data_IF_930256697408
#
_entry.id   IF_930256697408
#
_cell.length_a   1.000
_cell.length_b   1.000
_cell.length_c   1.000
_cell.angle_alpha   90.00
_cell.angle_beta   90.00
_cell.angle_gamma   90.00
#
_symmetry.space_group_name_H-M   'P 1'
#
loop_
_entity.id
_entity.type
_entity.pdbx_description
1 polymer ?
#
# COMPACT_ATOMS: atom_id res chain seq x y z
N UNK A 1 45.82 57.03 -7.80
CA UNK A 1 44.89 57.12 -7.32
C UNK A 1 43.59 56.37 -8.09
N UNK A 2 43.26 55.46 -7.18
CA UNK A 2 41.79 55.25 -7.19
C UNK A 2 40.91 54.91 -8.24
N UNK A 3 40.06 53.91 -8.58
CA UNK A 3 39.17 53.24 -7.91
C UNK A 3 38.88 51.66 -7.94
N UNK A 4 38.90 50.92 -7.05
CA UNK A 4 38.08 50.05 -6.55
C UNK A 4 37.52 48.83 -7.32
N UNK A 5 37.80 48.03 -6.71
CA UNK A 5 36.38 46.59 -6.65
C UNK A 5 35.37 46.73 -7.22
N UNK A 6 34.63 46.29 -7.59
CA UNK A 6 33.39 45.46 -7.67
C UNK A 6 32.96 44.46 -8.47
N UNK A 7 32.94 43.15 -8.05
CA UNK A 7 32.12 42.36 -7.54
C UNK A 7 31.59 41.72 -8.74
N UNK A 8 31.78 40.43 -9.11
CA UNK A 8 30.97 39.40 -9.79
C UNK A 8 29.94 39.25 -8.81
N UNK A 9 28.39 39.42 -9.47
CA UNK A 9 27.30 39.23 -8.64
C UNK A 9 26.75 38.42 -9.79
N UNK A 10 27.01 37.10 -10.02
CA UNK A 10 26.11 36.28 -11.35
C UNK A 10 25.90 34.73 -10.56
N UNK A 11 25.63 34.74 -9.04
CA UNK A 11 25.56 33.43 -9.08
C UNK A 11 24.00 32.80 -8.67
N UNK A 12 23.52 31.93 -8.92
CA UNK A 12 22.11 31.47 -8.60
C UNK A 12 20.96 31.99 -9.25
N UNK A 13 20.75 31.26 -10.10
CA UNK A 13 19.30 30.67 -10.53
C UNK A 13 18.80 30.03 -9.23
N UNK A 14 18.12 30.28 -8.31
CA UNK A 14 17.22 29.04 -7.30
C UNK A 14 16.85 28.28 -8.35
N UNK A 15 17.49 27.08 -7.90
CA UNK A 15 16.92 25.67 -7.70
C UNK A 15 15.19 25.47 -7.38
N UNK A 16 14.80 25.69 -8.32
CA UNK A 16 13.27 25.69 -7.88
C UNK A 16 13.09 23.59 -8.29
N UNK A 17 14.01 22.82 -7.23
CA UNK A 17 13.45 21.47 -7.16
C UNK A 17 11.66 21.51 -7.05
N UNK A 18 11.49 20.85 -7.85
CA UNK A 18 10.13 19.99 -7.29
C UNK A 18 10.24 19.50 -5.91
N UNK A 19 9.14 19.79 -4.69
CA UNK A 19 9.00 19.12 -3.70
C UNK A 19 8.76 17.95 -3.98
N UNK A 20 9.40 16.93 -4.64
CA UNK A 20 9.34 15.68 -4.65
C UNK A 20 8.88 15.03 -3.13
N UNK A 21 7.21 14.45 -3.06
CA UNK A 21 6.80 13.93 -2.06
C UNK A 21 8.08 12.84 -0.92
N UNK A 22 8.45 13.86 0.32
CA UNK A 22 9.62 12.63 0.53
C UNK A 22 9.01 11.65 1.15
N UNK A 23 8.89 10.22 0.71
CA UNK A 23 8.37 9.57 1.37
C UNK A 23 8.66 9.35 2.55
N UNK A 24 7.15 9.33 3.26
CA UNK A 24 7.27 9.10 4.95
C UNK A 24 7.78 8.18 5.31
N UNK A 25 8.67 7.77 5.91
CA UNK A 25 9.07 6.46 6.73
C UNK A 25 7.84 6.36 8.00
N UNK A 26 7.29 5.77 8.07
CA UNK A 26 7.01 5.24 9.45
C UNK A 26 6.55 3.83 9.65
N UNK A 27 6.57 3.29 10.79
CA UNK A 27 6.53 1.67 11.29
C UNK A 27 5.51 1.37 11.51
N UNK A 28 5.30 0.29 11.59
CA UNK A 28 3.30 -0.64 11.77
C UNK A 28 4.01 -1.93 12.99
N UNK A 29 5.48 -1.74 13.56
CA UNK A 29 5.89 -2.67 14.42
C UNK A 29 4.98 -2.66 15.58
N UNK A 30 4.17 -3.00 16.23
CA UNK A 30 3.60 -3.11 17.69
C UNK A 30 2.09 -2.18 17.51
N UNK A 31 1.90 -1.82 16.01
CA UNK A 31 0.30 -1.74 15.79
C UNK A 31 -0.67 -2.27 16.42
N UNK A 32 -0.13 -3.84 16.13
CA UNK A 32 -1.71 -5.07 16.61
C UNK A 32 -1.66 -4.62 18.11
N UNK A 33 -1.38 -3.80 19.12
CA UNK A 33 -0.95 -4.10 20.49
C UNK A 33 -2.18 -2.43 20.61
N UNK A 34 -2.30 -1.80 19.85
CA UNK A 34 -3.21 -0.86 19.92
C UNK A 34 -4.19 -1.10 20.12
N UNK A 35 -5.40 -0.50 20.77
CA UNK A 35 -7.22 -0.66 21.03
C UNK A 35 -7.61 0.39 20.80
N UNK A 36 -7.54 1.39 20.63
CA UNK A 36 -8.11 2.69 20.26
C UNK A 36 -7.73 2.58 18.27
N UNK A 37 -8.70 3.54 17.55
CA UNK A 37 -8.74 3.82 16.38
C UNK A 37 -8.32 2.23 15.10
N UNK A 38 -8.81 1.21 16.11
CA UNK A 38 -8.56 -0.20 15.14
C UNK A 38 -10.21 -0.46 14.56
N UNK A 39 -9.89 -0.56 13.69
CA UNK A 39 -10.95 -1.29 12.39
C UNK A 39 -10.85 -2.41 11.83
N UNK A 40 -11.80 -3.59 12.07
CA UNK A 40 -11.62 -5.07 11.72
C UNK A 40 -12.51 -5.33 10.49
N UNK A 41 -12.18 -5.96 8.95
CA UNK A 41 -12.37 -5.88 8.21
C UNK A 41 -12.68 -7.28 7.86
N UNK A 42 -13.54 -8.07 8.10
CA UNK A 42 -13.68 -9.62 7.37
C UNK A 42 -13.34 -10.48 6.15
N UNK A 43 -12.80 -10.96 6.08
CA UNK A 43 -12.89 -11.71 4.70
C UNK A 43 -13.42 -13.02 4.69
N UNK A 44 -13.98 -13.57 3.34
CA UNK A 44 -14.38 -14.74 3.15
C UNK A 44 -12.70 -15.93 3.17
N UNK A 45 -13.38 -17.30 3.00
CA UNK A 45 -12.06 -17.93 2.84
C UNK A 45 -11.55 -18.16 1.75
N UNK A 46 -10.25 -18.34 1.43
CA UNK A 46 -9.04 -18.13 0.21
C UNK A 46 -9.74 -17.08 -1.03
N UNK A 47 -10.36 -15.89 -0.24
CA UNK A 47 -10.76 -14.80 -0.94
C UNK A 47 -9.88 -13.53 -1.01
N UNK A 48 -9.40 -12.93 -1.74
CA UNK A 48 -8.10 -11.96 -1.85
C UNK A 48 -9.21 -10.19 -1.48
N UNK A 49 -10.14 -10.06 -2.31
CA UNK A 49 -11.38 -9.05 -2.27
C UNK A 49 -11.98 -9.03 -1.11
N UNK A 50 -12.54 -7.56 -0.73
CA UNK A 50 -13.37 -7.75 0.40
C UNK A 50 -14.38 -7.81 -0.25
N UNK A 51 -15.65 -8.18 0.42
CA UNK A 51 -17.21 -8.12 0.56
C UNK A 51 -17.39 -6.64 0.75
N UNK A 52 -17.90 -5.52 -0.40
CA UNK A 52 -18.53 -4.37 0.02
C UNK A 52 -18.77 -4.11 1.13
N UNK A 53 -20.05 -5.01 1.46
CA UNK A 53 -20.66 -4.47 3.09
C UNK A 53 -20.13 -4.80 3.95
N UNK A 54 -18.67 -5.33 4.15
CA UNK A 54 -18.25 -5.95 5.15
C UNK A 54 -17.28 -4.72 5.63
N UNK A 55 -16.57 -4.17 4.42
CA UNK A 55 -15.57 -3.03 3.96
C UNK A 55 -16.12 -1.95 4.35
N UNK A 56 -17.76 -1.78 3.90
CA UNK A 56 -17.95 -0.42 3.99
C UNK A 56 -18.26 0.76 5.53
N UNK A 57 -18.43 -0.23 6.26
CA UNK A 57 -18.40 0.32 7.85
C UNK A 57 -16.94 0.64 8.58
N UNK A 58 -16.30 -0.55 8.70
CA UNK A 58 -14.69 -0.52 9.05
C UNK A 58 -14.22 1.03 8.48
N UNK A 59 -14.27 0.79 6.73
CA UNK A 59 -13.43 1.88 6.30
C UNK A 59 -13.93 3.38 6.44
N UNK A 60 -15.35 3.42 6.60
CA UNK A 60 -15.80 4.82 7.02
C UNK A 60 -15.78 5.35 8.07
N UNK A 61 -15.42 4.30 8.86
CA UNK A 61 -14.81 4.98 10.39
C UNK A 61 -13.22 5.23 10.43
N UNK A 62 -12.39 4.53 10.00
CA UNK A 62 -11.21 4.44 9.80
C UNK A 62 -10.83 5.81 9.33
N UNK A 63 -11.74 6.61 7.76
CA UNK A 63 -11.77 7.57 7.05
C UNK A 63 -11.70 8.51 7.78
N UNK A 64 -13.02 8.72 8.95
CA UNK A 64 -13.39 9.33 9.83
C UNK A 64 -12.30 9.67 10.93
N UNK A 65 -11.32 9.03 11.36
CA UNK A 65 -10.53 9.60 11.98
C UNK A 65 -9.03 9.76 11.28
N UNK A 66 -8.99 9.40 10.41
CA UNK A 66 -7.58 9.59 9.47
C UNK A 66 -7.78 10.86 8.98
N UNK A 67 -9.46 11.64 8.45
CA UNK A 67 -9.24 13.04 8.29
C UNK A 67 -9.55 14.10 9.21
N UNK A 68 -10.14 14.23 10.50
CA UNK A 68 -9.72 14.63 11.60
C UNK A 68 -8.16 15.21 11.70
N UNK A 69 -7.22 14.35 11.93
CA UNK A 69 -5.66 14.50 12.11
C UNK A 69 -5.13 13.76 10.75
N UNK A 70 -4.71 14.64 9.80
CA UNK A 70 -3.86 14.24 8.53
C UNK A 70 -2.55 14.08 8.99
N UNK A 71 -2.02 14.05 9.75
CA UNK A 71 -0.31 13.91 9.75
C UNK A 71 -0.78 12.87 10.71
N UNK A 72 -1.97 12.17 10.83
CA UNK A 72 -1.70 10.26 11.32
C UNK A 72 -1.17 9.23 10.43
N UNK A 73 -0.99 8.66 10.28
CA UNK A 73 -0.37 7.36 9.70
C UNK A 73 -1.31 6.52 9.90
N UNK A 74 -1.31 5.11 8.84
CA UNK A 74 -2.17 4.12 8.50
C UNK A 74 -1.48 2.75 8.42
N UNK A 75 -1.44 1.70 9.29
CA UNK A 75 -1.09 0.54 9.02
C UNK A 75 -2.64 -0.27 8.90
N UNK A 76 -2.68 -1.28 8.14
CA UNK A 76 -3.01 -2.02 7.02
C UNK A 76 -2.59 -3.44 7.13
N UNK A 77 -3.14 -4.40 8.64
CA UNK A 77 -2.78 -5.82 8.82
C UNK A 77 -3.33 -6.92 8.33
N UNK A 78 -3.02 -7.62 7.79
CA UNK A 78 -3.40 -8.67 6.50
C UNK A 78 -3.44 -10.24 7.50
N UNK A 79 -4.79 -10.81 8.12
CA UNK A 79 -4.38 -12.32 8.48
C UNK A 79 -5.02 -13.05 7.66
N UNK A 80 -4.05 -14.06 7.37
CA UNK A 80 -5.06 -15.32 6.79
C UNK A 80 -4.93 -16.66 7.66
N UNK A 81 -5.84 -17.82 7.45
CA UNK A 81 -5.70 -18.73 7.82
C UNK A 81 -4.57 -19.25 6.93
N UNK A 82 -3.94 -20.05 7.74
CA UNK A 82 -2.55 -21.05 6.73
C UNK A 82 -3.48 -22.37 5.82
N UNK A 83 -4.00 -21.81 4.82
CA UNK A 83 -4.71 -22.72 4.18
C UNK A 83 -3.95 -23.59 2.66
N UNK A 84 -3.31 -24.42 2.72
CA UNK A 84 -2.31 -24.80 1.73
C UNK A 84 -0.88 -23.96 2.48
N UNK A 85 -0.19 -23.48 3.23
CA UNK A 85 1.33 -23.83 4.43
C UNK A 85 0.76 -22.40 4.61
N UNK A 86 2.10 -21.83 5.20
CA UNK A 86 3.27 -20.49 5.46
C UNK A 86 2.97 -19.80 4.31
N UNK A 87 3.78 -19.94 3.74
CA UNK A 87 3.85 -19.14 2.62
C UNK A 87 2.55 -18.32 1.87
N UNK A 88 1.59 -19.76 1.44
CA UNK A 88 0.26 -19.31 0.33
C UNK A 88 -0.39 -18.33 1.52
N UNK A 89 -0.55 -18.75 2.93
CA UNK A 89 -1.68 -18.01 3.99
C UNK A 89 -0.59 -16.40 3.82
N UNK A 90 0.09 -15.87 4.37
CA UNK A 90 1.44 -15.05 3.64
C UNK A 90 0.75 -13.98 3.15
N UNK A 91 1.23 -14.74 1.74
CA UNK A 91 1.23 -14.03 0.69
C UNK A 91 -0.75 -13.37 0.25
N UNK A 92 -1.63 -14.25 0.66
CA UNK A 92 -3.11 -14.07 0.73
C UNK A 92 -2.89 -12.61 1.48
N UNK A 93 -2.64 -13.17 2.79
CA UNK A 93 -2.86 -12.10 4.01
C UNK A 93 -2.41 -10.56 3.22
N UNK A 94 -1.00 -10.35 2.43
CA UNK A 94 -0.30 -9.36 1.76
C UNK A 94 -1.55 -8.97 0.57
N UNK A 95 -2.13 -9.79 0.10
CA UNK A 95 -3.14 -9.25 -1.01
C UNK A 95 -4.31 -8.84 -0.50
N UNK A 96 -4.95 -9.75 0.16
CA UNK A 96 -6.30 -8.56 1.03
C UNK A 96 -5.88 -7.09 2.23
N UNK A 97 -4.47 -6.92 2.68
CA UNK A 97 -4.00 -5.69 3.16
C UNK A 97 -3.97 -4.84 2.28
N UNK A 98 -3.39 -5.08 1.25
CA UNK A 98 -3.40 -4.74 -0.01
C UNK A 98 -4.63 -4.08 -0.96
N UNK A 99 -5.38 -4.91 -0.60
CA UNK A 99 -7.20 -4.27 -1.34
C UNK A 99 -7.86 -3.61 -0.92
N UNK A 100 -7.66 -3.56 0.80
CA UNK A 100 -7.93 -2.54 1.99
C UNK A 100 -7.09 -1.69 1.65
N UNK A 101 -6.17 -1.25 1.40
CA UNK A 101 -4.88 0.02 1.43
C UNK A 101 -5.54 0.44 0.10
N UNK A 102 -5.83 -0.34 -0.84
CA UNK A 102 -6.09 0.84 -2.64
C UNK A 102 -7.30 1.11 -1.77
N UNK A 103 -8.72 0.93 -1.25
CA UNK A 103 -9.80 1.53 -1.07
C UNK A 103 -9.76 2.69 0.03
N UNK A 104 -8.59 2.45 0.88
CA UNK A 104 -8.02 3.63 1.49
C UNK A 104 -7.79 4.72 0.74
N UNK A 105 -6.79 4.52 -0.23
CA UNK A 105 -6.68 5.82 -0.68
C UNK A 105 -7.39 6.26 -2.43
N UNK A 106 -8.29 5.04 -2.79
CA UNK A 106 -8.64 5.25 -4.18
C UNK A 106 -10.15 5.59 -3.43
N UNK A 107 -10.94 5.35 -2.63
CA UNK A 107 -12.59 5.84 -2.54
C UNK A 107 -11.88 6.61 -1.36
N UNK A 108 -11.45 6.50 -0.62
CA UNK A 108 -11.21 7.62 0.48
C UNK A 108 -10.20 8.62 0.49
N UNK A 109 -9.43 8.93 -0.76
CA UNK A 109 -8.65 9.99 -0.95
C UNK A 109 -7.37 9.71 0.18
N UNK A 110 -6.88 9.38 1.01
CA UNK A 110 -5.69 9.11 2.06
C UNK A 110 -5.07 8.63 1.32
N UNK A 111 -3.62 9.39 1.27
CA UNK A 111 -2.73 9.77 0.42
C UNK A 111 -1.69 8.05 0.77
N UNK A 112 -1.49 7.22 -0.57
CA UNK A 112 -0.58 6.57 -0.74
C UNK A 112 0.28 6.24 0.46
N UNK A 113 1.17 7.50 0.45
CA UNK A 113 2.82 7.81 1.50
C UNK A 113 2.21 7.37 3.22
N UNK A 114 0.91 7.67 3.33
CA UNK A 114 0.46 7.38 5.14
C UNK A 114 -0.48 6.08 5.38
N UNK A 115 -0.23 5.33 3.80
CA UNK A 115 -1.10 3.82 4.15
C UNK A 115 0.59 2.60 4.30
N UNK A 116 0.32 1.67 4.96
CA UNK A 116 1.27 1.01 4.89
C UNK A 116 0.64 -0.46 5.35
N UNK A 117 0.83 -1.30 4.19
CA UNK A 117 -0.34 -2.48 4.24
C UNK A 117 1.59 -3.86 4.50
N UNK A 118 0.78 -4.64 5.12
CA UNK A 118 1.64 -5.85 5.99
C UNK A 118 0.93 -6.86 5.94
N UNK A 119 1.51 -8.11 5.69
CA UNK A 119 0.94 -9.35 6.14
C UNK A 119 1.57 -9.72 7.53
N UNK A 120 0.58 -10.46 8.48
CA UNK A 120 1.01 -10.40 9.76
C UNK A 120 0.67 -11.86 9.61
N UNK A 121 1.41 -12.79 10.75
CA UNK A 121 1.09 -13.83 11.57
C UNK A 121 0.56 -13.48 12.67
N UNK A 122 -0.53 -14.97 13.18
CA UNK A 122 -0.90 -14.34 14.09
C UNK A 122 -0.18 -14.06 15.71
N UNK A 123 1.34 -14.91 15.49
CA UNK A 123 2.27 -14.63 16.49
C UNK A 123 2.05 -14.96 18.08
N UNK A 124 1.74 -14.34 18.92
CA UNK A 124 2.03 -14.95 20.85
C UNK A 124 0.36 -14.10 20.84
N UNK A 125 -0.19 -12.65 20.20
CA UNK A 125 -1.05 -12.07 20.67
C UNK A 125 -2.39 -12.62 20.46
N UNK A 126 -3.41 -12.37 21.04
CA UNK A 126 -4.33 -13.33 21.47
C UNK A 126 -5.28 -12.25 20.10
N UNK A 127 -5.50 -11.37 19.99
CA UNK A 127 -5.90 -10.19 18.86
C UNK A 127 -5.56 -10.77 17.40
N UNK A 128 -4.56 -10.74 17.20
CA UNK A 128 -3.94 -11.15 16.19
C UNK A 128 -4.49 -12.53 15.89
N UNK A 129 -4.04 -13.37 17.04
CA UNK A 129 -5.08 -14.77 16.63
C UNK A 129 -6.42 -14.67 16.28
N UNK A 130 -6.83 -14.00 17.14
CA UNK A 130 -8.54 -13.73 16.79
C UNK A 130 -8.60 -13.63 15.14
N UNK A 131 -7.86 -12.60 14.91
CA UNK A 131 -8.24 -11.97 13.93
C UNK A 131 -7.74 -12.59 12.60
N UNK A 132 -6.45 -13.55 12.72
CA UNK A 132 -5.88 -14.69 11.53
C UNK A 132 -7.41 -15.94 11.76
N UNK A 133 -8.44 -16.03 12.70
CA UNK A 133 -9.39 -17.44 12.71
C UNK A 133 -10.34 -16.27 12.03
N UNK A 134 -10.21 -15.30 12.25
CA UNK A 134 -12.08 -14.32 11.34
C UNK A 134 -11.46 -13.92 10.02
N UNK A 135 -9.99 -14.31 9.90
CA UNK A 135 -9.37 -13.97 8.33
C UNK A 135 -9.45 -12.29 8.06
N UNK A 136 -9.16 -11.70 8.96
CA UNK A 136 -9.32 -10.71 8.43
C UNK A 136 -8.20 -9.74 8.37
N UNK A 137 -8.51 -8.14 7.95
CA UNK A 137 -7.74 -7.11 7.71
C UNK A 137 -8.22 -6.59 8.59
N UNK A 138 -7.22 -5.77 9.46
CA UNK A 138 -6.93 -4.92 10.82
C UNK A 138 -6.62 -3.55 10.36
N UNK A 139 -7.71 -2.59 10.34
CA UNK A 139 -6.52 -0.60 9.90
C UNK A 139 -6.46 -0.14 11.27
N UNK A 140 -5.39 0.12 11.36
CA UNK A 140 -5.01 0.81 12.90
C UNK A 140 -4.72 2.07 11.88
N UNK A 141 -5.03 3.61 13.00
CA UNK A 141 -4.92 4.64 12.81
C UNK A 141 -3.75 5.23 13.82
N UNK A 142 -2.62 4.93 13.56
CA UNK A 142 -1.61 5.15 14.15
C UNK A 142 -2.02 6.55 15.08
N UNK A 143 -1.28 6.59 16.46
CA UNK A 143 -1.43 8.41 16.86
C UNK A 143 -0.31 9.18 16.21
N UNK A 144 -0.40 10.57 16.61
CA UNK A 144 -0.14 11.65 16.07
C UNK A 144 1.72 10.90 16.41
N UNK A 145 2.05 11.06 15.44
CA UNK A 145 4.73 11.40 15.73
C UNK A 145 4.25 12.30 16.81
N UNK A 146 5.07 11.91 18.03
CA UNK A 146 5.23 12.76 19.19
C UNK A 146 6.54 13.74 18.75
N UNK A 147 5.86 15.07 18.78
CA UNK A 147 6.85 16.14 17.97
C UNK A 147 6.31 16.47 16.39
N UNK A 148 5.65 15.72 15.88
CA UNK A 148 4.76 16.68 14.38
C UNK A 148 4.50 18.25 14.54
N UNK A 149 5.07 18.87 14.04
CA UNK A 149 4.29 20.19 14.10
C UNK A 149 2.90 20.23 13.76
N UNK A 150 1.75 20.98 14.28
CA UNK A 150 0.46 21.07 13.57
C UNK A 150 0.43 21.33 12.81
N UNK A 151 -0.51 20.49 11.36
CA UNK A 151 -0.73 20.99 10.60
C UNK A 151 -0.93 22.61 10.08
N UNK A 152 0.07 22.96 9.12
CA UNK A 152 -0.09 24.68 8.90
C UNK A 152 -1.09 24.38 7.74
N UNK A 153 -1.94 25.15 8.29
CA UNK A 153 -3.37 25.54 7.31
C UNK A 153 -2.74 26.68 6.00
N UNK A 154 -2.64 26.07 4.95
CA UNK A 154 -1.99 26.56 4.01
C UNK A 154 -3.18 28.39 3.98
N UNK A 155 -2.22 29.21 4.10
CA UNK A 155 -2.74 30.63 4.19
C UNK A 155 -3.23 30.96 2.50
N UNK A 156 -4.57 31.81 2.71
CA UNK A 156 -5.71 32.04 1.81
C UNK A 156 -4.22 32.83 0.83
N UNK A 157 -4.18 31.79 -0.72
CA UNK A 157 -3.48 32.32 -1.62
C UNK A 157 -3.72 34.13 -1.92
N UNK A 158 -2.79 34.79 -2.15
CA UNK A 158 -3.35 36.50 -2.28
C UNK A 158 -3.78 36.12 -4.10
N UNK A 159 -4.30 37.02 -4.38
CA UNK A 159 -5.24 37.01 -5.27
C UNK A 159 -3.83 37.35 -6.36
N UNK A 160 -4.35 36.07 -7.54
CA UNK A 160 -2.77 36.27 -8.22
C UNK A 160 -3.84 37.65 -9.75
N UNK A 161 -2.68 38.70 -9.33
CA UNK A 161 -2.86 39.93 -10.61
C UNK A 161 -2.61 38.91 -11.91
N UNK A 162 -3.41 38.65 -12.94
CA UNK A 162 -3.33 38.35 -14.15
C UNK A 162 -2.91 39.28 -15.04
N UNK A 163 -1.53 39.29 -15.04
CA UNK A 163 -0.42 39.66 -16.15
C UNK A 163 -0.55 39.36 -17.36
N UNK A 164 -0.50 40.55 -18.25
CA UNK A 164 -0.59 39.98 -20.01
C UNK A 164 0.74 39.04 -20.45
N UNK A 165 0.15 37.96 -20.76
CA UNK A 165 0.99 36.88 -21.39
C UNK A 165 1.22 37.10 -22.64
N UNK A 166 2.87 37.79 -22.97
CA UNK A 166 3.11 38.22 -24.67
C UNK A 166 3.43 36.71 -24.87
N UNK A 167 2.95 36.58 -26.36
CA UNK A 167 3.34 35.36 -27.19
C UNK A 167 4.43 34.97 -27.53
N UNK A 168 5.52 34.54 -27.04
CA UNK A 168 6.85 33.99 -27.20
C UNK A 168 7.10 33.52 -28.71
N UNK A 169 7.66 33.98 -29.38
CA UNK A 169 8.16 32.83 -30.96
C UNK A 169 8.25 31.61 -30.74
N UNK A 170 7.66 31.05 -31.73
CA UNK A 170 7.84 29.53 -32.04
C UNK A 170 8.93 29.05 -32.00
N UNK A 171 9.41 28.07 -31.11
CA UNK A 171 11.05 27.32 -31.71
C UNK A 171 10.68 26.27 -32.67
N UNK A 172 11.84 26.17 -33.96
CA UNK A 172 11.63 25.48 -35.03
C UNK A 172 11.30 23.84 -34.27
N UNK A 173 10.60 23.59 -35.27
CA UNK A 173 10.52 21.58 -34.75
C UNK A 173 12.05 20.81 -34.90
N UNK A 174 11.90 20.19 -33.28
CA UNK A 174 12.79 19.47 -33.32
C UNK A 174 12.53 18.03 -33.91
N UNK A 175 13.42 17.41 -34.80
CA UNK A 175 13.21 16.10 -35.74
C UNK A 175 12.89 15.00 -34.24
N UNK A 176 11.82 14.09 -35.00
CA UNK A 176 11.40 13.05 -34.51
C UNK A 176 12.49 11.83 -33.60
N UNK A 177 12.27 11.65 -31.95
CA UNK A 177 13.23 10.44 -31.91
C UNK A 177 13.08 8.94 -32.86
N UNK A 178 13.87 8.35 -33.33
CA UNK A 178 13.62 7.03 -34.04
C UNK A 178 13.40 6.16 -32.66
N UNK A 179 11.75 5.04 -33.64
CA UNK A 179 11.17 4.33 -33.02
C UNK A 179 12.13 3.08 -32.59
N UNK A 180 12.56 2.86 -30.96
CA UNK A 180 12.91 1.86 -30.86
C UNK A 180 11.79 0.57 -31.43
N UNK A 181 13.10 -0.49 -32.22
CA UNK A 181 12.16 -1.66 -32.44
C UNK A 181 11.89 -2.42 -31.58
N UNK A 182 10.50 -3.27 -31.98
CA UNK A 182 9.86 -3.83 -31.00
C UNK A 182 11.04 -4.95 -30.29
N UNK A 183 10.33 -5.37 -29.57
CA UNK A 183 11.31 -6.35 -28.68
C UNK A 183 10.84 -7.94 -29.62
N UNK A 184 11.54 -8.38 -29.64
CA UNK A 184 11.47 -10.19 -30.33
C UNK A 184 10.13 -10.55 -29.50
N UNK A 185 9.36 -11.37 -30.07
CA UNK A 185 8.25 -12.29 -28.85
C UNK A 185 9.03 -12.74 -28.08
N UNK A 186 8.62 -13.39 -26.93
CA UNK A 186 8.98 -14.15 -25.69
C UNK A 186 9.46 -15.69 -26.65
N UNK A 187 10.29 -16.26 -26.41
CA UNK A 187 10.50 -17.66 -27.00
C UNK A 187 9.44 -18.20 -26.63
N UNK A 188 8.82 -19.34 -26.84
CA UNK A 188 7.61 -20.11 -26.11
C UNK A 188 8.32 -20.94 -25.28
N UNK A 189 7.47 -21.02 -24.01
CA UNK A 189 8.00 -21.45 -22.88
C UNK A 189 8.09 -23.02 -22.99
N UNK A 190 8.96 -24.23 -22.70
CA UNK A 190 8.08 -25.60 -23.15
C UNK A 190 7.18 -25.95 -22.06
N UNK A 191 6.21 -26.69 -22.51
CA UNK A 191 5.21 -27.11 -21.87
C UNK A 191 5.33 -27.94 -20.58
N UNK A 192 4.86 -26.85 -19.08
CA UNK A 192 5.05 -27.85 -17.65
C UNK A 192 4.93 -29.35 -17.83
N UNK A 193 5.88 -30.17 -17.22
CA UNK A 193 6.15 -31.59 -17.14
C UNK A 193 4.55 -31.91 -16.62
N UNK A 194 4.22 -33.04 -17.11
CA UNK A 194 2.72 -33.84 -16.73
C UNK A 194 2.94 -33.72 -15.39
N UNK A 195 2.00 -33.34 -14.64
CA UNK A 195 1.67 -34.00 -12.73
C UNK A 195 1.73 -35.14 -12.53
N UNK A 196 2.44 -35.51 -11.71
CA UNK A 196 2.38 -36.88 -11.47
C UNK A 196 1.17 -37.81 -11.07
N UNK A 197 1.40 -38.67 -11.86
CA UNK A 197 0.05 -39.58 -11.52
C UNK A 197 -0.27 -39.78 -9.99
N UNK A 198 -1.57 -40.04 -9.46
CA UNK A 198 -1.93 -39.84 -7.73
C UNK A 198 -1.38 -41.84 -7.52
N UNK A 199 -0.98 -41.71 -6.26
CA UNK A 199 -0.48 -42.84 -5.99
C UNK A 199 -1.70 -44.30 -6.23
N UNK A 200 -1.31 -45.60 -6.49
CA UNK A 200 -2.61 -46.18 -6.21
C UNK A 200 -3.22 -46.27 -5.30
N UNK A 201 -4.22 -46.61 -5.04
CA UNK A 201 -4.83 -46.51 -3.78
C UNK A 201 -4.33 -48.07 -3.08
N UNK A 202 -4.83 -48.10 -1.73
CA UNK A 202 -4.37 -49.08 -0.93
C UNK A 202 -4.94 -50.22 -0.79
N UNK A 203 -4.65 -51.31 -1.23
CA UNK A 203 -5.36 -52.44 -1.08
C UNK A 203 -6.22 -52.91 0.18
N UNK A 204 -7.25 -53.19 -0.03
CA UNK A 204 -8.47 -52.87 0.98
C UNK A 204 -7.98 -54.16 1.99
N UNK A 205 -8.27 -54.04 3.77
CA UNK A 205 -7.46 -55.39 4.81
C UNK A 205 -8.21 -56.30 4.51
N UNK A 206 -7.81 -57.56 4.79
CA UNK A 206 -8.62 -58.66 4.50
C UNK A 206 -9.37 -58.98 5.62
N UNK A 207 -10.85 -59.28 5.13
CA UNK A 207 -11.44 -59.86 6.10
C UNK A 207 -11.12 -60.74 7.52
N UNK A 208 -11.66 -60.16 8.51
CA UNK A 208 -11.63 -60.65 9.90
C UNK A 208 -11.84 -61.80 9.86
N UNK A 209 -11.18 -63.37 10.49
CA UNK A 209 -11.72 -64.83 10.99
C UNK A 209 -12.67 -64.08 11.37
N UNK A 210 -13.73 -65.37 11.28
CA UNK A 210 -15.12 -65.41 12.12
C UNK A 210 -14.52 -66.17 13.90
N UNK A 211 -15.36 -65.44 14.39
CA UNK A 211 -15.05 -65.50 16.02
C UNK A 211 -15.96 -67.20 16.38
N UNK A 212 -15.90 -67.80 16.89
CA UNK A 212 -15.85 -69.22 17.61
C UNK A 212 -16.28 -68.85 18.79
#
# INVERSE_FOLDING_TARGET
MMHRLLAPLLLLPLLAVPALAQPRSFSCIGAERLEDDVFEVAFRAGHADPQPEAMRTPLAAALAVAREDPSRNICVLGYARQEGGQTTGTQLAARRARAVALALSGDGGIERDRIRAEARNAGFSRRAAASQARRAVVIVVLPAPVGAAPPVRPAPLPPTRLTPVTPTPAAPPVPAPATPAAPAPPAEAPDPPAPPHPPAPSPAPDPAPPSR
#
